data_IF_991504106166
#
_entry.id   IF_991504106166
#
_cell.length_a   1.000
_cell.length_b   1.000
_cell.length_c   1.000
_cell.angle_alpha   90.00
_cell.angle_beta   90.00
_cell.angle_gamma   90.00
#
_symmetry.space_group_name_H-M   'P 1'
#
loop_
_entity.id
_entity.type
_entity.pdbx_description
1 polymer ?
#
# COMPACT_ATOMS: atom_id res chain seq x y z
N UNK A 1 -9.93 -14.24 14.01
CA UNK A 1 -8.47 -14.43 13.48
C UNK A 1 -7.90 -13.15 12.63
N UNK A 2 -7.07 -12.95 13.13
CA UNK A 2 -6.13 -11.28 12.21
C UNK A 2 -5.62 -12.60 11.69
N UNK A 3 -5.29 -11.84 9.86
CA UNK A 3 -5.07 -11.93 9.20
C UNK A 3 -3.20 -11.97 9.17
N UNK A 4 -2.18 -12.32 8.48
CA UNK A 4 -1.18 -11.58 8.50
C UNK A 4 -0.84 -10.35 8.37
N UNK A 5 -0.05 -9.68 8.82
CA UNK A 5 0.38 -8.49 8.62
C UNK A 5 0.24 -7.48 6.70
N UNK A 6 0.02 -6.99 7.07
CA UNK A 6 -0.26 -5.96 5.80
C UNK A 6 1.61 -5.64 5.36
N UNK A 7 1.77 -5.36 4.20
CA UNK A 7 3.17 -5.14 3.62
C UNK A 7 2.66 -3.05 4.36
N UNK A 8 4.50 -3.18 4.59
CA UNK A 8 4.87 -1.97 4.80
C UNK A 8 5.49 -1.84 3.74
N UNK A 9 5.31 0.18 3.40
CA UNK A 9 6.32 0.20 2.52
C UNK A 9 6.74 1.79 3.03
N UNK A 10 7.76 2.75 2.21
CA UNK A 10 8.06 4.08 2.90
C UNK A 10 6.90 4.88 2.11
N UNK A 11 6.70 6.64 2.40
CA UNK A 11 5.70 7.00 1.99
C UNK A 11 6.13 7.97 0.56
N UNK A 12 7.64 7.45 0.38
CA UNK A 12 8.35 7.98 -0.86
C UNK A 12 8.60 6.60 -1.85
N UNK A 13 8.10 5.54 -1.69
CA UNK A 13 8.14 4.95 -2.44
C UNK A 13 7.04 4.88 -3.68
N UNK A 14 7.72 4.47 -4.76
CA UNK A 14 6.72 5.28 -6.35
C UNK A 14 5.66 3.87 -6.42
N UNK A 15 4.44 4.63 -6.77
CA UNK A 15 3.28 3.57 -7.26
C UNK A 15 3.89 2.35 -7.94
N UNK A 16 4.71 2.65 -9.08
CA UNK A 16 5.35 1.45 -9.73
C UNK A 16 5.44 0.36 -8.66
N UNK A 17 6.52 0.54 -7.92
CA UNK A 17 7.21 -0.77 -7.16
C UNK A 17 5.68 -1.24 -6.18
N UNK A 18 4.80 -0.52 -5.88
CA UNK A 18 3.60 -1.02 -4.88
C UNK A 18 2.74 -1.69 -5.81
N UNK A 19 2.51 -1.19 -6.86
CA UNK A 19 1.77 -1.96 -8.11
C UNK A 19 1.66 -3.59 -7.72
N UNK A 20 3.00 -4.14 -8.16
CA UNK A 20 2.65 -5.53 -7.61
C UNK A 20 2.57 -6.58 -6.66
N UNK A 21 2.82 -5.59 -5.23
CA UNK A 21 2.09 -5.94 -4.13
C UNK A 21 0.65 -6.06 -3.53
N UNK A 22 -0.01 -4.82 -4.65
CA UNK A 22 -1.05 -4.73 -4.68
C UNK A 22 -1.99 -5.54 -5.55
N UNK A 23 -1.40 -6.57 -6.38
CA UNK A 23 -2.02 -7.81 -7.21
C UNK A 23 -2.22 -9.13 -6.82
N UNK A 24 -1.09 -8.56 -4.99
CA UNK A 24 -1.10 -10.60 -4.24
C UNK A 24 -1.70 -10.04 -2.72
N UNK A 25 -1.58 -9.06 -2.51
CA UNK A 25 -2.01 -8.78 -1.46
C UNK A 25 -3.29 -7.56 -1.10
N UNK A 26 -4.01 -7.28 -0.29
CA UNK A 26 -5.38 -6.96 0.02
C UNK A 26 -5.16 -5.41 0.17
N UNK A 27 -3.60 -4.73 0.23
CA UNK A 27 -3.54 -3.08 0.35
C UNK A 27 -1.94 -3.63 1.46
N UNK A 28 -1.56 -2.26 1.31
CA UNK A 28 0.03 -1.69 1.23
C UNK A 28 -0.24 -0.79 2.59
N UNK A 29 0.22 -0.78 4.10
CA UNK A 29 0.63 -0.01 4.38
C UNK A 29 1.64 1.40 4.50
N UNK A 30 1.25 2.50 4.60
CA UNK A 30 2.57 3.79 4.17
C UNK A 30 3.25 4.26 5.47
N UNK A 31 4.55 4.19 5.34
CA UNK A 31 4.86 4.62 6.87
C UNK A 31 5.86 5.94 6.29
N UNK A 32 5.94 6.81 7.49
CA UNK A 32 6.91 7.93 7.70
C UNK A 32 7.99 7.73 9.16
N UNK A 33 8.90 6.91 8.68
CA UNK A 33 9.85 6.62 10.03
C UNK A 33 9.26 5.31 10.52
N UNK A 34 8.91 5.36 11.77
CA UNK A 34 8.72 4.92 12.48
C UNK A 34 6.65 4.63 12.77
N UNK A 35 6.03 5.45 11.90
CA UNK A 35 4.83 6.23 12.02
C UNK A 35 3.87 5.64 10.43
N UNK A 36 2.83 4.78 10.74
CA UNK A 36 1.72 4.23 9.86
C UNK A 36 0.93 5.69 9.76
N UNK A 37 1.44 6.11 8.35
CA UNK A 37 0.83 7.54 7.98
C UNK A 37 -0.55 7.09 7.07
N UNK A 38 -0.50 6.01 6.39
CA UNK A 38 -1.72 5.89 5.26
C UNK A 38 -2.20 4.26 5.18
N UNK A 39 -2.83 4.04 4.48
CA UNK A 39 -2.86 2.75 3.32
C UNK A 39 -3.42 3.02 2.18
N UNK A 40 -2.46 2.04 0.67
CA UNK A 40 -2.88 1.99 -0.49
C UNK A 40 -3.90 0.88 -0.61
N UNK A 41 -4.89 0.77 -0.87
CA UNK A 41 -5.57 -0.10 -1.91
C UNK A 41 -5.30 -0.63 -3.50
N UNK A 42 -6.01 -1.46 -4.09
CA UNK A 42 -6.15 -1.67 -5.32
C UNK A 42 -7.11 -0.82 -5.75
N UNK A 43 -8.17 -0.42 -5.09
CA UNK A 43 -9.67 0.56 -5.67
C UNK A 43 -8.69 2.38 -5.58
N UNK A 44 -7.73 2.47 -4.76
CA UNK A 44 -6.93 3.99 -5.16
C UNK A 44 -6.58 4.25 -6.23
N UNK A 45 -5.86 2.75 -6.90
CA UNK A 45 -5.16 2.97 -8.45
C UNK A 45 -6.07 2.75 -9.45
N UNK A 46 -7.78 3.01 -9.05
CA UNK A 46 -8.60 3.12 -10.37
C UNK A 46 -8.64 4.63 -10.35
N UNK A 47 -8.52 5.18 -8.74
CA UNK A 47 -8.78 6.61 -8.88
C UNK A 47 -7.40 7.62 -9.79
N UNK A 48 -6.58 7.22 -10.09
CA UNK A 48 -5.49 7.91 -10.68
C UNK A 48 -6.03 7.73 -12.27
N UNK A 49 -6.90 7.50 -13.05
CA UNK A 49 -7.56 6.84 -13.89
C UNK A 49 -8.57 7.49 -14.65
N UNK A 50 -8.86 8.24 -13.57
CA UNK A 50 -10.03 9.19 -13.74
C UNK A 50 -9.90 10.87 -13.56
#
# INVERSE_FOLDING_TARGET
VMDPPLPIVPEDTSISAIRPLLERRQGVLVARGKKIVGIITRSDLLKTIG
#
